data_IF_862376782261
#
_entry.id   IF_862376782261
#
_cell.length_a   1.000
_cell.length_b   1.000
_cell.length_c   1.000
_cell.angle_alpha   90.00
_cell.angle_beta   90.00
_cell.angle_gamma   90.00
#
_symmetry.space_group_name_H-M   'P 1'
#
loop_
_entity.id
_entity.type
_entity.pdbx_description
1 polymer ?
#
# COMPACT_ATOMS: atom_id res chain seq x y z
N UNK A 1 -7.07 -5.89 18.78
CA UNK A 1 -8.19 -4.91 18.30
C UNK A 1 -9.08 -6.22 17.44
N UNK A 2 -7.46 -6.43 16.32
CA UNK A 2 -8.50 -7.39 15.26
C UNK A 2 -9.67 -8.31 15.74
N UNK A 3 -9.06 -9.55 17.05
CA UNK A 3 -10.34 -10.50 17.37
C UNK A 3 -11.00 -10.41 17.98
N UNK A 4 -11.09 -8.13 18.62
CA UNK A 4 -12.36 -7.95 19.22
C UNK A 4 -13.67 -7.48 18.65
N UNK A 5 -12.80 -7.14 17.14
CA UNK A 5 -13.64 -5.88 16.09
C UNK A 5 -13.87 -7.30 14.93
N UNK A 6 -14.24 -8.64 15.02
CA UNK A 6 -14.28 -9.64 13.88
C UNK A 6 -15.82 -9.46 12.16
N UNK A 7 -16.14 -7.96 12.60
CA UNK A 7 -17.12 -7.58 11.61
C UNK A 7 -16.60 -6.30 10.67
N UNK A 8 -15.15 -6.15 11.33
CA UNK A 8 -14.23 -5.38 10.56
C UNK A 8 -13.43 -6.15 9.29
N UNK A 9 -13.34 -6.36 8.57
CA UNK A 9 -12.63 -7.17 6.93
C UNK A 9 -11.60 -6.91 6.42
N UNK A 10 -11.65 -5.23 6.82
CA UNK A 10 -10.30 -4.56 6.31
C UNK A 10 -10.34 -3.65 7.19
N UNK A 11 -8.51 -3.82 7.17
CA UNK A 11 -7.47 -3.06 8.06
C UNK A 11 -6.65 -2.09 7.01
N UNK A 12 -6.10 -0.73 7.75
CA UNK A 12 -5.69 -0.13 6.83
C UNK A 12 -4.59 0.46 7.49
N UNK A 13 -3.42 -0.06 7.26
CA UNK A 13 -1.94 0.42 7.90
C UNK A 13 -0.87 1.37 6.87
N UNK A 14 -1.31 2.93 7.15
CA UNK A 14 -0.19 3.73 6.89
C UNK A 14 0.87 3.96 7.55
N UNK A 15 1.93 2.88 7.87
CA UNK A 15 2.91 2.84 8.73
C UNK A 15 3.64 1.95 7.85
N UNK A 16 4.95 2.25 8.65
CA UNK A 16 6.28 1.59 8.07
C UNK A 16 7.52 2.05 8.68
N UNK A 17 8.67 0.92 8.47
CA UNK A 17 9.95 0.92 8.77
C UNK A 17 10.63 2.05 8.05
N UNK A 18 11.49 2.34 8.83
CA UNK A 18 12.46 3.14 7.48
C UNK A 18 13.46 2.40 7.15
N UNK A 19 13.84 1.55 7.66
CA UNK A 19 14.94 0.46 7.17
C UNK A 19 14.19 -0.59 5.99
N UNK A 20 15.28 -0.97 5.23
CA UNK A 20 14.67 -1.39 4.07
C UNK A 20 14.66 -3.15 4.29
N UNK A 21 13.58 -3.99 3.86
CA UNK A 21 13.38 -5.35 3.84
C UNK A 21 14.66 -6.40 3.49
N UNK A 22 14.79 -7.30 4.27
CA UNK A 22 15.91 -8.13 3.87
C UNK A 22 15.50 -8.85 3.07
N UNK A 23 16.61 -9.34 2.00
CA UNK A 23 15.94 -10.15 0.87
C UNK A 23 15.38 -11.92 0.97
N UNK A 24 16.05 -12.16 1.94
CA UNK A 24 16.12 -13.44 2.28
C UNK A 24 15.17 -13.92 3.79
N UNK A 25 14.10 -12.65 3.91
CA UNK A 25 13.83 -12.83 5.45
C UNK A 25 12.28 -11.97 5.18
N UNK A 26 11.39 -12.65 5.74
CA UNK A 26 10.72 -11.92 5.90
C UNK A 26 10.09 -11.41 7.41
N UNK A 27 10.10 -9.50 7.93
CA UNK A 27 9.73 -9.14 9.11
C UNK A 27 9.03 -10.02 9.99
N UNK A 28 9.46 -9.91 11.32
CA UNK A 28 8.38 -10.54 12.33
C UNK A 28 7.18 -9.49 12.23
N UNK A 29 7.20 -8.31 11.77
CA UNK A 29 5.84 -7.72 12.01
C UNK A 29 4.67 -8.23 10.81
N UNK A 30 5.35 -8.34 9.63
CA UNK A 30 5.02 -9.26 8.25
C UNK A 30 4.30 -10.33 8.33
N UNK A 31 4.69 -11.22 8.87
CA UNK A 31 4.50 -12.57 9.50
C UNK A 31 3.21 -12.49 10.33
N UNK A 32 3.29 -11.96 11.68
CA UNK A 32 2.34 -11.73 12.49
C UNK A 32 0.99 -11.07 11.55
N UNK A 33 0.65 -10.48 10.58
CA UNK A 33 -0.03 -9.53 9.62
C UNK A 33 -0.26 -10.87 9.02
N UNK A 34 0.48 -11.56 8.51
CA UNK A 34 0.28 -12.95 7.48
C UNK A 34 -0.93 -13.41 8.43
N UNK A 35 -0.49 -14.11 9.52
CA UNK A 35 -1.08 -15.14 10.42
C UNK A 35 -2.21 -14.49 11.47
N UNK A 36 -2.33 -13.05 11.54
CA UNK A 36 -4.01 -12.55 11.67
C UNK A 36 -4.81 -12.74 10.56
N UNK A 37 -4.66 -12.11 9.23
CA UNK A 37 -4.86 -12.51 8.14
C UNK A 37 -5.88 -13.75 8.00
N UNK A 38 -4.89 -14.71 8.03
CA UNK A 38 -5.02 -16.42 8.31
C UNK A 38 -6.11 -16.65 8.98
N UNK A 39 -5.94 -16.40 10.72
CA UNK A 39 -6.74 -16.66 11.27
C UNK A 39 -7.84 -16.03 11.59
N UNK A 40 -8.04 -14.67 11.24
CA UNK A 40 -9.32 -13.88 11.32
C UNK A 40 -10.07 -13.63 10.20
N UNK A 41 -9.80 -14.21 8.82
CA UNK A 41 -10.37 -13.82 8.26
C UNK A 41 -10.36 -12.44 7.67
N UNK A 42 -9.20 -11.74 7.55
CA UNK A 42 -9.46 -10.42 7.55
C UNK A 42 -8.41 -9.87 6.35
N UNK A 43 -7.93 -8.52 5.97
CA UNK A 43 -6.97 -7.74 4.96
C UNK A 43 -6.61 -6.63 5.17
N UNK A 44 -5.51 -6.69 5.25
CA UNK A 44 -4.64 -5.57 5.84
C UNK A 44 -4.38 -4.94 4.45
N UNK A 45 -4.48 -3.71 4.35
CA UNK A 45 -3.82 -2.56 3.30
C UNK A 45 -2.62 -2.05 3.65
N UNK A 46 -1.47 -2.45 3.27
CA UNK A 46 -0.43 -1.84 3.68
C UNK A 46 0.22 -0.67 3.12
N UNK A 47 1.30 0.70 3.50
CA UNK A 47 1.26 1.41 2.69
C UNK A 47 3.11 0.94 2.03
N UNK A 48 3.29 1.03 0.80
CA UNK A 48 4.68 1.03 0.41
C UNK A 48 5.44 1.33 1.05
N UNK A 49 6.02 2.46 2.19
CA UNK A 49 6.67 3.11 2.39
C UNK A 49 7.45 3.95 1.65
N UNK A 50 8.55 5.35 2.07
CA UNK A 50 8.55 6.35 1.29
C UNK A 50 9.95 6.12 1.87
N UNK A 51 10.62 6.52 0.95
CA UNK A 51 12.03 7.11 1.09
C UNK A 51 12.40 8.08 1.86
N UNK A 52 13.18 7.78 2.53
CA UNK A 52 13.30 9.20 3.93
C UNK A 52 13.64 10.35 3.16
N UNK A 53 13.40 11.72 4.00
CA UNK A 53 13.49 13.41 3.82
C UNK A 53 15.71 13.35 3.53
N UNK A 54 15.94 13.70 2.70
CA UNK A 54 17.39 14.02 2.59
C UNK A 54 18.70 12.53 1.76
N UNK A 55 17.30 11.63 2.22
CA UNK A 55 18.18 10.49 1.32
C UNK A 55 18.72 10.41 -0.04
N UNK A 56 19.72 9.89 -0.63
CA UNK A 56 19.46 10.49 -2.24
C UNK A 56 19.93 9.04 -2.78
N UNK A 57 19.58 7.73 -1.85
CA UNK A 57 19.88 6.35 -2.49
C UNK A 57 18.40 6.06 -3.24
N UNK A 58 18.46 6.36 -4.62
CA UNK A 58 17.32 5.53 -5.76
C UNK A 58 17.30 3.71 -4.97
N UNK A 59 16.41 3.04 -5.54
CA UNK A 59 15.76 2.29 -5.47
C UNK A 59 16.31 1.37 -4.29
N UNK A 60 15.41 2.29 -2.80
CA UNK A 60 15.39 1.41 -1.76
C UNK A 60 14.10 0.58 -2.09
N UNK A 61 14.80 -0.48 -1.15
CA UNK A 61 13.69 -1.52 -0.76
C UNK A 61 12.30 -1.28 0.15
N UNK A 62 10.85 -1.34 0.00
CA UNK A 62 10.11 -0.95 0.81
C UNK A 62 10.53 -1.64 2.29
N UNK A 63 9.77 -1.02 3.14
CA UNK A 63 10.09 -1.79 4.70
C UNK A 63 9.27 -2.18 5.68
N UNK A 64 9.66 -2.60 6.27
CA UNK A 64 8.45 -3.32 7.23
C UNK A 64 7.06 -2.77 7.61
N UNK A 65 6.24 -3.50 7.71
CA UNK A 65 5.70 -5.07 7.24
C UNK A 65 5.15 -4.78 5.94
N UNK A 66 5.70 -3.79 4.72
CA UNK A 66 5.37 -4.04 3.46
C UNK A 66 5.70 -4.98 2.73
N UNK A 67 6.46 -6.17 3.42
CA UNK A 67 7.10 -7.78 3.06
C UNK A 67 6.11 -8.55 3.45
N UNK A 68 4.69 -8.34 3.94
CA UNK A 68 3.40 -9.15 4.28
C UNK A 68 2.96 -9.68 3.01
N UNK A 69 3.13 -10.89 2.79
CA UNK A 69 2.74 -11.71 1.67
C UNK A 69 1.29 -11.59 1.14
N UNK A 70 0.42 -11.56 2.27
CA UNK A 70 -0.86 -11.99 2.08
C UNK A 70 -1.84 -10.74 2.07
N UNK A 71 -1.18 -9.42 2.89
CA UNK A 71 -1.42 -8.02 2.85
C UNK A 71 -1.21 -7.58 1.26
N UNK A 72 -2.05 -6.38 1.01
CA UNK A 72 -2.27 -5.87 -0.20
C UNK A 72 -1.33 -4.67 0.11
N UNK A 73 -0.16 -4.41 -0.37
CA UNK A 73 0.88 -3.28 -0.35
C UNK A 73 0.71 -2.56 -1.52
N UNK A 74 0.87 -0.87 -1.24
CA UNK A 74 -0.01 0.18 -2.28
C UNK A 74 1.01 1.21 -2.14
N UNK A 75 1.53 0.73 -3.23
CA UNK A 75 2.57 2.29 -3.68
C UNK A 75 2.00 3.93 -3.98
N UNK A 76 2.60 4.42 -4.58
CA UNK A 76 2.34 5.86 -4.89
C UNK A 76 2.50 6.30 -6.56
N UNK A 77 1.57 6.71 -6.71
CA UNK A 77 1.58 7.89 -7.75
C UNK A 77 1.24 8.77 -8.28
N UNK A 78 1.88 9.36 -9.07
CA UNK A 78 1.69 11.14 -9.22
C UNK A 78 0.01 11.34 -10.40
N UNK A 79 -0.14 12.29 -10.50
CA UNK A 79 -1.72 12.39 -11.65
C UNK A 79 -2.06 11.99 -13.16
N UNK A 80 -0.06 11.95 -13.30
CA UNK A 80 0.22 11.52 -14.59
C UNK A 80 0.38 9.77 -14.37
N UNK A 81 -0.06 9.02 -13.74
CA UNK A 81 0.63 8.02 -13.18
C UNK A 81 1.87 7.54 -13.27
N UNK A 82 2.79 8.39 -12.95
CA UNK A 82 4.21 7.92 -12.93
C UNK A 82 4.12 7.96 -11.62
N UNK A 83 5.25 6.42 -11.02
CA UNK A 83 6.09 6.31 -10.13
C UNK A 83 5.97 7.51 -8.78
N UNK A 84 5.34 7.86 -8.28
CA UNK A 84 5.88 9.12 -7.36
C UNK A 84 7.35 9.08 -6.58
N UNK A 85 8.03 9.89 -6.75
CA UNK A 85 9.69 9.92 -6.39
C UNK A 85 10.58 9.41 -5.14
N UNK A 86 8.90 9.46 -4.26
CA UNK A 86 9.50 8.75 -2.81
C UNK A 86 9.39 7.64 -2.33
N UNK A 87 8.80 6.37 -3.78
CA UNK A 87 8.39 5.44 -3.82
C UNK A 87 9.80 4.06 -3.34
N UNK A 88 9.19 3.42 -2.80
CA UNK A 88 10.03 2.02 -3.33
C UNK A 88 9.45 1.17 -3.79
N UNK A 89 10.73 -0.15 -3.54
CA UNK A 89 10.78 -0.78 -4.66
C UNK A 89 11.06 -2.51 -4.22
N UNK A 90 9.94 -3.53 -4.50
CA UNK A 90 10.33 -5.04 -4.26
C UNK A 90 11.80 -5.35 -4.67
N UNK A 91 12.18 -6.40 -5.13
CA UNK A 91 11.07 -7.75 -4.62
C UNK A 91 11.08 -8.04 -3.09
N UNK A 92 9.78 -9.05 -2.28
CA UNK A 92 9.47 -9.52 -1.28
C UNK A 92 10.80 -11.32 -1.67
N UNK A 93 11.42 -11.29 -0.84
CA UNK A 93 11.93 -12.98 -0.97
C UNK A 93 12.98 -13.41 -2.11
N UNK A 94 13.33 -12.21 -2.88
CA UNK A 94 13.81 -11.92 -4.29
C UNK A 94 13.21 -12.55 -6.01
N UNK A 95 11.75 -13.21 -4.93
CA UNK A 95 10.84 -13.51 -6.44
C UNK A 95 9.54 -12.87 -6.34
N UNK A 96 8.80 -12.63 -4.77
CA UNK A 96 7.74 -11.93 -4.93
C UNK A 96 7.47 -10.70 -4.99
N UNK A 97 6.46 -10.78 -5.86
CA UNK A 97 6.53 -9.01 -6.53
C UNK A 97 5.55 -8.37 -5.59
N UNK A 98 6.24 -6.77 -4.94
CA UNK A 98 6.04 -6.31 -3.89
C UNK A 98 6.10 -4.94 -4.48
N UNK A 99 5.47 -3.63 -4.07
CA UNK A 99 3.59 -3.46 -4.01
C UNK A 99 3.38 -4.17 -5.05
N UNK A 100 2.02 -4.65 -4.59
CA UNK A 100 1.18 -5.19 -5.45
C UNK A 100 0.35 -4.40 -6.49
N UNK A 101 -0.34 -2.92 -6.22
CA UNK A 101 -0.57 -2.09 -6.80
C UNK A 101 -0.17 -0.88 -6.14
N UNK A 102 -0.39 0.35 -7.44
CA UNK A 102 -0.18 1.86 -6.92
C UNK A 102 -1.16 2.60 -7.12
N UNK A 103 -1.48 3.74 -6.12
CA UNK A 103 -2.60 4.26 -6.44
C UNK A 103 -2.31 5.98 -6.38
N UNK A 104 -2.65 6.57 -6.53
CA UNK A 104 -2.91 8.25 -6.86
C UNK A 104 -2.54 8.24 -4.93
N UNK A 105 -1.36 9.07 -4.81
CA UNK A 105 -1.02 9.31 -3.39
C UNK A 105 0.07 11.29 -3.32
N UNK A 106 0.09 11.49 -4.60
CA UNK A 106 0.83 12.81 -4.89
C UNK A 106 2.62 12.55 -5.09
N UNK A 107 2.90 13.65 -5.68
CA UNK A 107 4.05 14.05 -5.27
C UNK A 107 5.02 14.85 -5.17
N UNK A 108 6.27 15.07 -4.47
CA UNK A 108 6.43 15.92 -3.70
C UNK A 108 7.41 17.65 -3.69
N UNK A 109 7.22 17.79 -4.91
CA UNK A 109 8.20 19.22 -5.17
C UNK A 109 7.05 20.32 -5.49
N UNK A 110 5.74 20.07 -5.87
CA UNK A 110 5.17 21.18 -6.61
C UNK A 110 4.11 21.13 -5.84
N UNK A 111 2.98 22.26 -5.44
CA UNK A 111 1.85 21.88 -4.96
C UNK A 111 0.51 21.12 -5.66
N UNK A 112 0.36 21.98 -7.14
CA UNK A 112 -0.23 20.65 -8.16
C UNK A 112 -0.20 19.35 -7.89
N UNK A 113 0.89 19.20 -7.30
CA UNK A 113 0.89 17.57 -7.85
C UNK A 113 0.89 17.02 -6.37
N UNK A 114 0.62 17.19 -4.90
CA UNK A 114 -0.08 16.94 -3.83
C UNK A 114 -1.29 16.36 -4.04
N UNK A 115 -1.97 15.31 -2.72
CA UNK A 115 -3.37 15.54 -2.45
C UNK A 115 -3.53 16.65 -1.33
N UNK A 116 -4.63 16.80 -1.69
CA UNK A 116 -5.51 17.73 -0.37
C UNK A 116 -5.94 16.94 0.57
N UNK A 117 -5.97 16.67 1.74
CA UNK A 117 -6.54 16.23 2.67
C UNK A 117 -6.97 17.59 3.78
N UNK A 118 -7.85 17.01 4.55
CA UNK A 118 -9.15 17.62 5.78
C UNK A 118 -7.60 17.89 6.62
N UNK A 119 -7.65 19.36 7.58
CA UNK A 119 -7.11 19.49 8.72
C UNK A 119 -8.04 19.72 9.96
N UNK A 120 -7.54 18.94 10.83
CA UNK A 120 -8.45 19.59 12.45
C UNK A 120 -8.87 20.85 12.48
N UNK A 121 -8.60 22.02 11.81
CA UNK A 121 -8.73 23.14 11.88
C UNK A 121 -9.73 23.76 10.68
N UNK A 122 -10.87 23.02 10.05
CA UNK A 122 -11.13 22.90 8.82
C UNK A 122 -10.21 23.68 7.38
N UNK A 123 -9.41 23.53 7.95
CA UNK A 123 -8.22 24.12 6.78
C UNK A 123 -8.06 22.97 5.80
N UNK A 124 -6.81 22.96 4.92
CA UNK A 124 -6.28 21.84 3.76
C UNK A 124 -4.86 21.83 3.96
N UNK A 125 -4.16 21.04 4.21
CA UNK A 125 -3.05 20.25 4.05
C UNK A 125 -2.95 19.52 2.77
N UNK A 126 -1.43 20.24 2.02
CA UNK A 126 -1.26 19.28 0.45
C UNK A 126 -0.01 18.71 0.95
N UNK A 127 -0.08 17.20 0.84
CA UNK A 127 0.55 15.62 1.14
C UNK A 127 1.10 15.28 0.16
N UNK A 128 1.99 14.59 0.21
CA UNK A 128 2.52 13.00 -0.53
C UNK A 128 2.90 12.42 0.20
N UNK A 129 2.56 10.80 -0.53
CA UNK A 129 2.70 9.81 0.63
C UNK A 129 1.98 8.55 0.04
N UNK A 130 2.87 7.17 0.27
CA UNK A 130 1.92 5.87 0.28
C UNK A 130 1.11 5.97 1.53
N UNK A 131 1.44 6.41 2.75
CA UNK A 131 0.35 6.70 3.35
C UNK A 131 -1.27 7.43 3.37
N UNK A 132 -1.05 7.76 1.70
CA UNK A 132 -2.35 8.88 1.24
C UNK A 132 -2.83 7.97 0.21
N UNK A 133 -2.23 7.19 -0.70
CA UNK A 133 -2.66 6.44 -1.18
C UNK A 133 -3.48 4.86 -1.22
N UNK A 134 -2.66 4.14 -0.02
CA UNK A 134 -3.17 3.10 0.92
C UNK A 134 -4.42 3.38 1.30
N UNK A 135 -5.02 4.29 1.58
CA UNK A 135 -6.47 4.47 2.24
C UNK A 135 -7.77 4.54 1.10
N UNK A 136 -6.93 4.91 -0.07
CA UNK A 136 -8.25 4.74 -1.29
C UNK A 136 -8.54 2.92 -1.63
N UNK A 137 -7.14 2.71 -2.03
CA UNK A 137 -7.47 0.79 -2.13
C UNK A 137 -8.26 0.01 -0.76
N UNK A 138 -7.77 0.69 0.60
CA UNK A 138 -8.27 0.26 1.63
C UNK A 138 -10.40 0.23 1.16
N UNK A 139 -10.67 1.21 0.65
CA UNK A 139 -11.62 1.92 0.81
C UNK A 139 -12.65 0.63 -0.58
N UNK A 140 -11.82 0.57 -1.94
CA UNK A 140 -12.12 -0.14 -2.62
C UNK A 140 -12.26 -1.55 -2.08
N UNK A 141 -11.40 -2.40 -1.70
CA UNK A 141 -11.02 -3.62 -1.38
C UNK A 141 -12.87 -3.67 0.02
N UNK A 142 -12.64 -3.04 0.62
CA UNK A 142 -13.86 -2.74 1.93
C UNK A 142 -15.78 -2.82 1.01
N UNK A 143 -15.40 -2.15 0.12
CA UNK A 143 -16.61 -2.16 -0.81
C UNK A 143 -16.75 -3.56 -1.58
N UNK A 144 -15.32 -4.03 -1.98
CA UNK A 144 -15.84 -5.32 -2.77
C UNK A 144 -16.22 -6.79 -1.91
N UNK A 145 -15.58 -6.19 -0.82
CA UNK A 145 -16.12 -7.73 0.80
C UNK A 145 -17.30 -7.67 1.33
N UNK A 146 -17.75 -5.96 1.67
CA UNK A 146 -18.83 -5.95 2.29
C UNK A 146 -20.12 -5.26 1.74
N UNK A 147 -20.14 -5.15 0.29
CA UNK A 147 -20.93 -4.52 0.07
C UNK A 147 -21.01 -5.89 -1.22
N UNK A 148 -20.23 -6.29 -2.26
CA UNK A 148 -20.36 -7.41 -3.18
C UNK A 148 -20.41 -8.54 -2.45
N UNK A 149 -19.95 -8.84 -1.27
CA UNK A 149 -20.10 -10.33 -0.80
C UNK A 149 -18.19 -11.02 -1.30
N UNK A 150 -17.69 -10.80 -1.94
CA UNK A 150 -16.46 -11.14 -2.23
C UNK A 150 -15.65 -11.89 -1.40
N UNK A 151 -15.01 -13.23 -1.68
CA UNK A 151 -13.90 -12.99 -0.36
C UNK A 151 -12.78 -12.29 -1.01
N UNK A 152 -12.19 -12.11 0.47
CA UNK A 152 -10.72 -11.37 0.59
C UNK A 152 -9.63 -11.57 -0.59
N UNK A 153 -10.01 -12.86 -1.24
CA UNK A 153 -8.75 -13.48 -2.00
C UNK A 153 -9.16 -12.85 -3.38
N UNK A 154 -10.76 -13.07 -3.61
CA UNK A 154 -11.11 -12.46 -5.19
C UNK A 154 -10.90 -11.10 -5.21
N UNK A 155 -11.50 -9.99 -3.78
CA UNK A 155 -11.46 -9.14 -3.91
C UNK A 155 -9.90 -8.26 -4.27
N UNK A 156 -8.88 -9.18 -3.39
CA UNK A 156 -7.53 -8.76 -3.76
C UNK A 156 -7.54 -8.85 -5.45
N UNK A 157 -7.57 -10.08 -6.01
CA UNK A 157 -6.67 -10.71 -7.15
C UNK A 157 -8.02 -9.44 -8.47
N UNK A 158 -8.91 -9.13 -8.15
CA UNK A 158 -9.93 -8.09 -9.00
C UNK A 158 -8.77 -6.57 -9.22
N UNK A 159 -8.24 -6.28 -7.62
CA UNK A 159 -7.87 -5.18 -7.57
C UNK A 159 -6.32 -5.22 -8.52
N UNK A 160 -5.54 -6.27 -8.18
CA UNK A 160 -4.60 -6.39 -8.79
C UNK A 160 -4.64 -6.65 -10.16
N UNK A 161 -5.70 -7.36 -10.93
CA UNK A 161 -6.07 -7.63 -12.10
C UNK A 161 -6.54 -6.08 -12.70
N UNK A 162 -7.47 -5.34 -12.39
CA UNK A 162 -7.85 -3.56 -12.42
C UNK A 162 -6.87 -2.94 -12.66
N UNK A 163 -5.40 -3.32 -11.80
CA UNK A 163 -4.32 -2.65 -11.72
C UNK A 163 -3.35 -2.81 -12.80
N UNK A 164 -3.14 -4.01 -13.70
CA UNK A 164 -2.52 -4.21 -14.46
C UNK A 164 -2.78 -3.96 -15.82
N UNK A 165 -1.60 -2.87 -16.55
CA UNK A 165 -1.87 -2.58 -17.67
C UNK A 165 -1.71 -3.68 -18.89
N UNK A 166 -2.50 -3.82 -18.98
CA UNK A 166 -3.00 -5.37 -20.06
C UNK A 166 -3.09 -4.39 -21.35
N UNK A 167 -3.20 -3.47 -21.26
CA UNK A 167 -3.42 -2.52 -22.46
C UNK A 167 -2.46 -1.73 -23.01
N UNK A 168 -1.13 -1.40 -22.16
CA UNK A 168 0.36 -1.01 -22.57
C UNK A 168 0.76 -1.87 -23.31
N UNK A 169 0.85 -1.76 -24.59
CA UNK A 169 2.05 -1.75 -25.29
C UNK A 169 3.22 -0.76 -25.22
N UNK A 170 4.22 -1.90 -25.03
CA UNK A 170 5.90 -1.25 -24.79
C UNK A 170 5.67 -0.71 -26.14
N UNK A 171 5.75 0.39 -26.61
CA UNK A 171 6.24 0.99 -27.95
C UNK A 171 7.42 1.28 -27.59
#
# INVERSE_FOLDING_TARGET
IVASNRDIKVWNLSLGSKLEIKPNFISPEAAELDRIQSEYDVSFVVAGTNIPAGVTKKNMRIGSPADSLNSMVVNAVDFAGNSASYTRIGPVLSFFHKPDVSYYGGDGTVYTDKMVVCKDDMGAAYVAGTSFAAPWISRKLAYLIHIMGLSREVAKALLIDAAAGWNRRDD
#
